data_IF_006144690680
#
_entry.id   IF_006144690680
#
_cell.length_a   1.000
_cell.length_b   1.000
_cell.length_c   1.000
_cell.angle_alpha   90.00
_cell.angle_beta   90.00
_cell.angle_gamma   90.00
#
_symmetry.space_group_name_H-M   'P 1'
#
loop_
_entity.id
_entity.type
_entity.pdbx_description
1 polymer ?
#
# COMPACT_ATOMS: atom_id res chain seq x y z
N UNK A 1 -19.23 20.04 11.81
CA UNK A 1 -18.37 21.24 11.19
C UNK A 1 -18.06 21.12 9.39
N UNK A 2 -18.55 22.06 8.73
CA UNK A 2 -17.91 22.51 7.10
C UNK A 2 -16.69 22.34 7.16
N UNK A 3 -16.21 21.26 6.39
CA UNK A 3 -14.96 20.56 6.16
C UNK A 3 -14.75 21.09 4.22
N UNK A 4 -13.67 21.86 3.94
CA UNK A 4 -13.72 22.08 2.51
C UNK A 4 -13.29 20.56 1.57
N UNK A 5 -12.23 19.32 1.96
CA UNK A 5 -12.61 18.08 2.01
C UNK A 5 -12.48 17.15 2.56
N UNK A 6 -12.78 16.01 2.46
CA UNK A 6 -13.12 14.53 3.31
C UNK A 6 -12.23 13.61 2.51
N UNK A 7 -11.41 12.99 3.29
CA UNK A 7 -10.74 11.63 2.52
C UNK A 7 -11.34 10.18 3.19
N UNK A 8 -11.44 9.80 1.89
CA UNK A 8 -12.05 8.43 1.98
C UNK A 8 -11.47 7.23 1.23
N UNK A 9 -10.32 6.79 2.28
CA UNK A 9 -9.37 5.57 1.99
C UNK A 9 -9.65 4.12 2.15
N UNK A 10 -9.97 3.45 1.01
CA UNK A 10 -10.24 2.30 0.17
C UNK A 10 -9.20 1.33 0.92
N UNK A 11 -9.12 0.54 2.31
CA UNK A 11 -8.27 -0.48 2.98
C UNK A 11 -9.23 -1.47 3.12
N UNK A 12 -10.12 -2.09 2.20
CA UNK A 12 -11.16 -3.50 2.87
C UNK A 12 -10.19 -4.28 1.46
N UNK A 13 -9.71 -4.08 0.89
CA UNK A 13 -9.33 -5.18 -0.68
C UNK A 13 -8.18 -6.19 0.41
N UNK A 14 -8.49 -7.69 0.00
CA UNK A 14 -7.85 -8.54 0.17
C UNK A 14 -6.36 -8.92 0.58
N UNK A 15 -5.90 -8.47 -0.54
CA UNK A 15 -4.44 -8.46 -1.20
C UNK A 15 -4.06 -10.33 -1.40
N UNK A 16 -5.08 -10.46 -2.14
CA UNK A 16 -4.50 -11.85 -2.89
C UNK A 16 -3.56 -12.57 -3.37
N UNK A 17 -2.73 -11.35 -3.99
CA UNK A 17 -1.85 -11.33 -4.44
C UNK A 17 -0.40 -11.01 -4.01
N UNK A 18 -0.36 -11.30 -2.81
CA UNK A 18 0.55 -10.93 -1.88
C UNK A 18 0.62 -12.74 -0.60
N UNK A 19 -0.53 -12.79 -1.04
CA UNK A 19 0.08 -14.96 -0.56
C UNK A 19 -0.21 -15.07 0.92
N UNK A 20 1.27 -15.46 1.13
CA UNK A 20 1.05 -16.11 2.74
C UNK A 20 1.83 -14.64 2.99
N UNK A 21 1.60 -13.10 3.19
CA UNK A 21 1.72 -12.49 3.89
C UNK A 21 0.27 -11.79 4.32
N UNK A 22 -0.29 -11.70 3.28
CA UNK A 22 -1.88 -11.29 3.63
C UNK A 22 -3.24 -12.28 4.27
N UNK A 23 -2.66 -13.19 4.41
CA UNK A 23 -3.31 -14.60 5.08
C UNK A 23 -3.86 -14.17 6.21
N UNK A 24 -3.51 -13.28 7.72
CA UNK A 24 -3.82 -13.11 8.56
C UNK A 24 -4.47 -11.55 8.66
N UNK A 25 -3.64 -10.91 8.15
CA UNK A 25 -3.59 -9.10 8.01
C UNK A 25 -4.36 -8.39 6.24
N UNK A 26 -4.83 -7.73 6.64
CA UNK A 26 -5.28 -6.75 5.45
C UNK A 26 -4.16 -5.98 4.76
N UNK A 27 -3.97 -5.91 3.50
CA UNK A 27 -3.14 -5.51 2.51
C UNK A 27 -2.30 -4.33 3.33
N UNK A 28 -3.26 -3.28 3.11
CA UNK A 28 -2.51 -1.91 3.92
C UNK A 28 -1.69 -1.51 5.31
N UNK A 29 -2.34 -3.25 6.15
CA UNK A 29 -1.35 -3.24 7.28
C UNK A 29 0.49 -3.88 7.15
N UNK A 30 0.75 -4.47 6.04
CA UNK A 30 1.78 -5.14 5.72
C UNK A 30 2.84 -3.88 5.93
N UNK A 31 3.93 -4.71 6.75
CA UNK A 31 5.09 -3.44 6.86
C UNK A 31 5.97 -3.51 5.78
N UNK A 32 5.87 -2.08 6.03
CA UNK A 32 7.31 -1.84 4.63
C UNK A 32 8.12 -0.76 5.29
N UNK A 33 9.45 -0.96 4.38
CA UNK A 33 10.52 -0.30 4.97
C UNK A 33 11.14 0.22 5.69
N UNK A 34 11.19 -0.68 6.92
CA UNK A 34 11.86 -1.33 8.14
C UNK A 34 11.10 -0.32 9.66
N UNK A 35 9.93 0.34 8.89
CA UNK A 35 9.43 1.57 10.20
C UNK A 35 8.26 1.32 9.54
N UNK A 36 7.32 1.67 8.85
CA UNK A 36 6.15 1.54 8.17
C UNK A 36 5.13 0.44 7.44
N UNK A 37 4.01 0.69 7.72
CA UNK A 37 3.27 0.26 7.42
C UNK A 37 2.20 0.55 6.22
N UNK A 38 1.92 -0.35 4.64
CA UNK A 38 1.36 0.69 3.68
C UNK A 38 0.41 1.98 4.04
N UNK A 39 -0.66 1.83 5.14
CA UNK A 39 -1.37 2.38 5.28
C UNK A 39 -0.79 3.75 5.71
N UNK A 40 0.34 3.91 6.21
CA UNK A 40 1.19 5.60 6.74
C UNK A 40 1.17 6.21 5.99
N UNK A 41 1.45 6.17 4.41
CA UNK A 41 1.55 7.01 3.18
C UNK A 41 0.40 7.58 2.78
N UNK A 42 -0.69 7.08 2.80
CA UNK A 42 -1.98 7.90 2.36
C UNK A 42 -2.54 8.76 3.42
N UNK A 43 -2.11 8.07 4.78
CA UNK A 43 -2.68 8.81 5.94
C UNK A 43 -1.92 10.05 6.35
N UNK A 44 -0.34 9.75 6.11
CA UNK A 44 0.69 10.92 5.79
C UNK A 44 0.30 12.11 5.34
N UNK A 45 -0.16 11.64 4.05
CA UNK A 45 -0.55 12.45 2.70
C UNK A 45 -1.64 13.55 3.20
N UNK A 46 -2.45 12.78 3.55
CA UNK A 46 -3.83 13.19 4.32
C UNK A 46 -3.03 14.60 5.41
N UNK A 47 -2.53 13.92 6.38
CA UNK A 47 -2.05 15.15 7.41
C UNK A 47 -1.36 16.47 6.85
N UNK A 48 -0.30 15.83 5.93
CA UNK A 48 0.64 16.70 5.43
C UNK A 48 0.04 17.77 4.39
N UNK A 49 -1.37 17.49 3.65
CA UNK A 49 -1.86 18.50 2.90
C UNK A 49 -3.32 18.75 3.61
N UNK A 50 -3.33 18.71 4.62
CA UNK A 50 -3.73 19.56 5.68
C UNK A 50 -5.62 19.04 5.53
N UNK A 51 -5.72 17.53 4.89
CA UNK A 51 -7.18 16.87 4.89
C UNK A 51 -6.94 16.60 6.51
N UNK A 52 -7.87 16.86 7.07
CA UNK A 52 -7.87 16.60 8.98
C UNK A 52 -9.27 15.30 8.59
N UNK A 53 -9.51 14.75 7.94
CA UNK A 53 -11.29 13.94 8.34
C UNK A 53 -10.79 12.99 7.23
N UNK A 54 -10.65 11.83 7.59
CA UNK A 54 -10.17 10.66 6.96
C UNK A 54 -11.13 9.41 7.40
N UNK A 55 -12.04 9.01 6.81
CA UNK A 55 -12.53 7.58 6.55
C UNK A 55 -11.86 6.43 6.13
N UNK A 56 -11.53 5.34 7.15
CA UNK A 56 -10.65 4.24 6.45
C UNK A 56 -11.87 3.11 6.52
N UNK A 57 -12.19 2.85 4.96
CA UNK A 57 -13.16 1.41 4.97
C UNK A 57 -12.37 0.19 5.05
N UNK A 58 -12.69 -0.31 6.14
CA UNK A 58 -11.87 -1.59 6.36
C UNK A 58 -12.75 -2.66 5.74
N UNK A 59 -12.65 -4.14 5.97
CA UNK A 59 -13.35 -4.95 5.36
C UNK A 59 -12.68 -6.25 5.74
N UNK A 60 -11.65 -6.89 5.02
CA UNK A 60 -11.21 -8.12 5.10
C UNK A 60 -10.04 -8.22 6.05
N UNK A 61 -10.42 -8.98 7.12
CA UNK A 61 -8.70 -9.28 8.60
C UNK A 61 -8.60 -7.58 8.80
N UNK A 62 -9.51 -7.19 9.09
CA UNK A 62 -9.42 -5.72 10.01
C UNK A 62 -8.88 -5.00 11.16
N UNK A 63 -8.92 -6.55 12.10
CA UNK A 63 -8.32 -6.20 13.72
C UNK A 63 -6.73 -5.62 13.84
N UNK A 64 -5.76 -6.01 13.02
CA UNK A 64 -4.60 -5.54 12.94
C UNK A 64 -4.40 -4.46 12.95
N UNK A 65 -5.20 -4.23 11.16
CA UNK A 65 -5.83 -2.66 10.60
C UNK A 65 -6.08 -1.92 11.62
N UNK A 66 -7.25 -1.86 11.85
CA UNK A 66 -8.17 -0.73 13.11
C UNK A 66 -7.02 -0.91 14.28
N UNK A 67 -6.68 -1.90 14.84
CA UNK A 67 -6.15 -1.73 16.41
C UNK A 67 -4.18 -0.92 16.10
N UNK A 68 -3.82 -0.89 14.68
CA UNK A 68 -2.68 0.01 14.23
C UNK A 68 -2.77 1.61 14.11
N UNK A 69 -4.04 1.55 13.29
CA UNK A 69 -4.85 2.90 13.20
C UNK A 69 -5.27 3.96 14.57
N UNK A 70 -6.04 2.83 15.03
CA UNK A 70 -6.43 3.47 16.50
C UNK A 70 -6.94 4.76 16.60
N UNK A 71 -6.81 5.58 17.19
CA UNK A 71 -7.41 6.99 16.97
C UNK A 71 -6.68 8.25 16.25
N UNK A 72 -5.77 7.42 15.32
CA UNK A 72 -4.95 8.41 14.62
C UNK A 72 -4.06 9.47 14.97
N UNK A 73 -3.71 9.37 16.16
CA UNK A 73 -2.34 10.31 16.98
C UNK A 73 -1.39 10.05 16.75
N UNK A 74 -0.73 8.94 16.20
CA UNK A 74 0.15 9.30 15.25
C UNK A 74 0.88 10.18 14.05
N UNK A 75 -0.87 9.93 13.17
CA UNK A 75 -0.77 10.68 12.07
C UNK A 75 -1.35 12.42 12.33
N UNK A 76 -1.71 12.88 13.96
CA UNK A 76 -2.27 14.05 14.34
C UNK A 76 -3.76 13.97 13.67
N UNK A 77 -4.01 13.30 13.69
CA UNK A 77 -5.34 12.37 12.97
C UNK A 77 -6.34 12.67 14.02
N UNK A 78 -6.17 12.70 15.60
CA UNK A 78 -7.04 12.39 16.63
C UNK A 78 -7.56 14.02 17.30
N UNK A 79 -8.32 14.12 16.29
CA UNK A 79 -8.99 15.52 16.48
C UNK A 79 -10.33 15.41 17.11
N UNK A 80 -10.46 16.41 17.46
CA UNK A 80 -11.66 16.31 18.09
C UNK A 80 -13.18 17.05 16.99
N UNK A 81 -12.58 17.49 16.09
CA UNK A 81 -13.83 17.76 14.90
C UNK A 81 -12.96 17.27 14.04
N UNK A 82 -13.49 15.81 13.25
CA UNK A 82 -12.62 15.52 12.02
C UNK A 82 -12.08 14.15 13.15
N UNK A 83 -10.70 14.18 12.37
CA UNK A 83 -9.70 12.87 12.32
C UNK A 83 -10.24 11.56 11.92
N UNK A 84 -9.53 10.76 11.92
CA UNK A 84 -9.51 9.44 11.33
C UNK A 84 -10.77 8.68 12.16
N UNK A 85 -11.38 7.85 11.40
CA UNK A 85 -12.84 6.78 11.46
C UNK A 85 -12.87 6.04 10.96
N UNK A 86 -12.55 4.68 11.23
CA UNK A 86 -12.87 3.35 10.94
C UNK A 86 -14.49 3.15 10.55
N UNK A 87 -14.20 2.95 9.27
CA UNK A 87 -15.80 2.54 8.36
C UNK A 87 -15.55 1.45 8.39
N UNK A 88 -16.48 -0.38 9.12
CA UNK A 88 -16.49 -0.93 8.69
C UNK A 88 -17.75 -1.56 7.64
N UNK A 89 -18.29 -2.76 7.53
CA UNK A 89 -19.73 -2.86 6.61
C UNK A 89 -20.47 -2.89 8.20
N UNK A 90 -21.91 -2.59 7.67
CA UNK A 90 -22.74 -2.56 8.79
C UNK A 90 -23.94 -3.41 8.69
N UNK A 91 -24.51 -3.36 9.37
CA UNK A 91 -26.05 -4.34 9.81
C UNK A 91 -26.86 -2.59 9.55
N UNK A 92 -27.88 -2.44 8.71
CA UNK A 92 -28.72 -1.60 8.64
C UNK A 92 -30.40 -2.01 9.01
N UNK A 93 -31.11 -1.17 9.28
CA UNK A 93 -32.70 -2.15 9.05
C UNK A 93 -33.09 -2.88 8.30
N UNK A 94 -32.15 -3.04 7.12
CA UNK A 94 -33.04 -3.55 5.97
C UNK A 94 -32.35 -4.80 5.15
N UNK A 95 -30.95 -5.10 6.39
CA UNK A 95 -30.22 -6.20 6.45
C UNK A 95 -28.77 -5.91 6.88
N UNK A 96 -27.96 -6.79 6.57
CA UNK A 96 -26.10 -6.95 6.81
C UNK A 96 -25.94 -6.79 5.35
N UNK A 97 -24.91 -6.35 4.96
CA UNK A 97 -24.54 -6.12 3.35
C UNK A 97 -22.39 -5.99 3.59
N UNK A 98 -21.91 -7.14 2.81
CA UNK A 98 -20.64 -6.24 2.81
C UNK A 98 -20.15 -5.65 1.81
N UNK A 99 -19.21 -4.75 1.76
CA UNK A 99 -18.68 -3.75 0.63
C UNK A 99 -18.95 -4.44 -0.56
N UNK A 100 -19.71 -4.39 -1.64
CA UNK A 100 -19.71 -5.31 -2.91
C UNK A 100 -18.74 -4.71 -4.10
N UNK A 101 -17.75 -3.94 -3.78
CA UNK A 101 -16.99 -3.04 -4.33
C UNK A 101 -16.38 -1.75 -4.23
N UNK A 102 -15.49 -1.15 -4.90
CA UNK A 102 -15.16 0.79 -4.19
C UNK A 102 -15.74 1.43 -4.33
N UNK A 103 -16.78 1.68 -4.93
CA UNK A 103 -17.53 2.82 -5.08
C UNK A 103 -18.97 2.21 -3.93
N UNK A 104 -19.32 1.10 -3.55
CA UNK A 104 -20.47 0.54 -2.91
C UNK A 104 -20.08 1.00 -1.62
N UNK A 105 -18.70 0.83 -1.12
CA UNK A 105 -18.01 1.46 0.00
C UNK A 105 -18.17 2.71 0.62
N UNK A 106 -17.79 3.68 -0.40
CA UNK A 106 -18.41 5.08 -0.26
C UNK A 106 -19.75 5.12 -0.09
N UNK A 107 -20.51 4.58 -0.94
CA UNK A 107 -22.02 4.68 -1.17
C UNK A 107 -22.85 4.11 0.16
N UNK A 108 -22.36 3.23 0.86
CA UNK A 108 -22.69 2.69 2.02
C UNK A 108 -22.31 3.70 3.50
N UNK A 109 -21.19 4.81 2.89
CA UNK A 109 -21.14 5.48 4.14
C UNK A 109 -21.02 6.94 3.73
N UNK A 110 -22.23 7.36 2.92
CA UNK A 110 -22.53 8.63 2.45
C UNK A 110 -22.77 9.40 3.45
N UNK A 111 -23.50 8.97 4.25
CA UNK A 111 -24.18 9.25 5.68
C UNK A 111 -23.13 10.03 6.89
N UNK A 112 -21.58 9.29 6.33
CA UNK A 112 -19.81 9.99 7.42
C UNK A 112 -19.82 11.20 6.26
N UNK A 113 -20.03 11.40 5.01
CA UNK A 113 -19.63 12.23 4.10
C UNK A 113 -20.35 13.67 4.89
N UNK A 114 -21.89 13.37 4.41
CA UNK A 114 -22.66 14.29 4.75
C UNK A 114 -22.63 14.79 5.83
N UNK A 115 -21.91 14.56 7.32
CA UNK A 115 -21.86 14.84 8.28
C UNK A 115 -21.22 15.97 8.19
N UNK A 116 -20.12 16.27 7.77
CA UNK A 116 -19.22 17.06 7.44
C UNK A 116 -19.37 18.17 6.16
N UNK A 117 -20.38 18.18 5.56
CA UNK A 117 -21.00 19.35 4.53
C UNK A 117 -19.81 19.74 3.42
N UNK A 118 -18.56 18.53 2.90
CA UNK A 118 -17.93 18.84 2.20
C UNK A 118 -18.21 19.53 0.74
N UNK A 119 -17.27 20.26 -0.39
CA UNK A 119 -17.20 20.83 -1.34
C UNK A 119 -16.97 19.20 -2.05
N UNK A 120 -15.80 19.09 -1.63
CA UNK A 120 -15.09 17.65 -2.30
C UNK A 120 -14.61 16.75 -1.56
N UNK A 121 -14.71 15.50 -1.95
CA UNK A 121 -14.07 14.29 -1.32
C UNK A 121 -12.86 13.74 -2.43
N UNK A 122 -11.65 13.55 -1.36
CA UNK A 122 -10.56 12.57 -1.83
C UNK A 122 -10.77 11.01 -1.64
N UNK A 123 -10.88 10.55 -3.00
CA UNK A 123 -11.11 8.96 -2.67
C UNK A 123 -9.53 8.40 -2.70
N UNK A 124 -9.13 7.21 -1.82
CA UNK A 124 -7.97 7.50 -1.98
C UNK A 124 -7.41 5.58 -1.74
N UNK A 125 -6.51 4.89 -2.73
CA UNK A 125 -6.15 3.86 -2.10
C UNK A 125 -5.00 3.77 -1.19
N UNK A 126 -5.70 2.69 -0.12
CA UNK A 126 -4.16 2.18 0.83
C UNK A 126 -3.31 1.90 0.50
N UNK A 127 -2.59 0.79 -1.03
CA UNK A 127 -2.51 -0.06 -1.07
C UNK A 127 -1.06 0.62 -2.20
N UNK A 128 -0.38 1.60 -1.86
CA UNK A 128 0.30 2.10 -2.72
C UNK A 128 1.73 2.98 -2.03
N UNK A 129 2.76 3.17 -2.23
CA UNK A 129 4.02 3.54 -1.47
C UNK A 129 4.27 4.76 -2.43
N UNK A 130 3.57 5.90 -2.07
CA UNK A 130 3.91 7.53 -2.46
C UNK A 130 3.95 8.45 -1.56
N UNK A 131 4.70 9.73 -1.91
CA UNK A 131 4.70 11.05 -1.33
C UNK A 131 4.11 12.20 -2.00
N UNK A 132 2.33 12.52 -1.65
CA UNK A 132 1.64 13.60 -2.78
C UNK A 132 1.30 14.47 -2.13
N UNK A 133 1.01 15.96 -2.51
CA UNK A 133 0.20 16.46 -1.34
C UNK A 133 -0.95 16.79 -2.23
N UNK A 134 -2.02 16.46 -1.65
CA UNK A 134 -3.50 16.01 -2.15
C UNK A 134 -4.04 17.92 -2.22
N UNK A 135 -3.71 18.76 -1.70
CA UNK A 135 -3.96 20.34 -1.57
C UNK A 135 -3.89 20.64 -3.01
N UNK A 136 -2.46 20.22 -3.64
CA UNK A 136 -2.10 20.66 -5.01
C UNK A 136 -2.76 20.17 -5.89
N UNK A 137 -3.15 19.34 -5.85
CA UNK A 137 -4.72 18.41 -6.73
C UNK A 137 -5.54 18.70 -6.30
N UNK A 138 -6.08 18.94 -5.30
CA UNK A 138 -7.66 19.92 -5.03
C UNK A 138 -7.75 21.44 -5.81
N UNK A 139 -6.17 22.44 -5.32
CA UNK A 139 -6.22 23.32 -6.69
C UNK A 139 -6.25 23.03 -7.90
N UNK A 140 -6.03 22.12 -8.41
CA UNK A 140 -6.25 22.09 -9.89
C UNK A 140 -7.45 21.63 -10.16
N UNK A 141 -8.44 20.98 -9.31
CA UNK A 141 -9.69 20.15 -9.13
C UNK A 141 -10.76 21.47 -9.82
N UNK A 142 -10.58 22.44 -8.59
CA UNK A 142 -11.39 23.94 -8.08
C UNK A 142 -11.25 24.57 -9.50
N UNK A 143 -9.54 24.90 -10.02
CA UNK A 143 -8.92 25.30 -11.51
C UNK A 143 -10.07 24.98 -12.91
N UNK A 144 -9.90 23.71 -12.44
CA UNK A 144 -10.80 23.08 -14.00
C UNK A 144 -12.26 23.02 -13.77
N UNK A 145 -12.76 23.44 -12.29
CA UNK A 145 -14.23 22.72 -12.10
C UNK A 145 -14.62 21.79 -12.49
N UNK A 146 -13.67 20.62 -12.39
CA UNK A 146 -13.62 19.15 -13.01
C UNK A 146 -14.83 18.70 -11.66
N UNK A 147 -15.93 17.72 -12.33
CA UNK A 147 -16.33 16.65 -11.45
C UNK A 147 -15.51 15.52 -10.57
N UNK A 148 -14.59 15.57 -11.63
CA UNK A 148 -13.51 14.61 -11.19
C UNK A 148 -12.27 14.77 -11.63
N UNK A 149 -11.02 14.30 -10.68
CA UNK A 149 -9.49 14.46 -10.85
C UNK A 149 -9.46 13.33 -11.04
N UNK A 150 -8.85 12.60 -11.82
CA UNK A 150 -8.12 11.40 -11.87
C UNK A 150 -6.47 11.90 -11.43
N UNK A 151 -5.40 11.45 -10.37
CA UNK A 151 -4.33 11.01 -10.61
C UNK A 151 -3.42 10.42 -11.48
N UNK A 152 -2.34 10.85 -12.28
CA UNK A 152 -1.68 9.62 -13.75
C UNK A 152 -0.73 10.07 -13.21
N UNK A 153 0.06 8.99 -14.00
CA UNK A 153 1.38 8.37 -14.58
C UNK A 153 1.48 7.36 -15.34
N UNK A 154 2.70 7.77 -16.30
CA UNK A 154 3.22 7.44 -17.21
C UNK A 154 3.47 6.09 -16.77
N UNK A 155 3.02 4.68 -16.78
CA UNK A 155 3.80 3.17 -17.04
C UNK A 155 4.12 2.89 -17.73
N UNK A 156 5.09 2.02 -17.76
CA UNK A 156 5.69 1.16 -18.60
C UNK A 156 4.87 0.71 -19.66
N UNK A 157 4.59 0.22 -20.80
CA UNK A 157 3.91 -0.48 -21.70
C UNK A 157 3.44 -1.52 -21.24
N UNK A 158 4.22 -2.12 -20.92
CA UNK A 158 4.38 -4.00 -20.69
C UNK A 158 3.32 -4.18 -19.33
N UNK A 159 3.36 -2.87 -18.23
CA UNK A 159 2.67 -3.28 -17.35
C UNK A 159 1.14 -2.31 -17.70
N UNK A 160 0.74 -2.37 -18.64
CA UNK A 160 -0.55 -0.78 -18.84
C UNK A 160 -2.13 -1.59 -18.67
N UNK A 161 -1.46 -2.56 -18.62
CA UNK A 161 -2.97 -3.59 -18.53
C UNK A 161 -3.33 -4.23 -17.17
N UNK A 162 -2.64 -3.80 -16.58
CA UNK A 162 -2.69 -3.84 -15.09
C UNK A 162 -3.76 -2.70 -14.09
N UNK A 163 -3.81 -1.40 -15.17
CA UNK A 163 -4.30 -0.05 -14.38
C UNK A 163 -5.52 -0.04 -15.44
N UNK A 164 -6.12 1.14 -14.48
CA UNK A 164 -7.02 2.04 -15.10
C UNK A 164 -6.18 3.08 -16.52
N UNK A 165 -6.82 2.55 -17.70
CA UNK A 165 -5.89 3.55 -19.14
C UNK A 165 -6.75 4.49 -19.16
N UNK A 166 -6.39 5.82 -19.45
CA UNK A 166 -7.04 6.64 -19.87
C UNK A 166 -6.23 7.52 -20.90
N UNK A 167 -7.15 8.11 -22.21
CA UNK A 167 -6.50 9.43 -23.54
C UNK A 167 -7.07 10.65 -22.52
N UNK A 168 -6.40 11.80 -22.74
CA UNK A 168 -6.62 12.86 -22.40
C UNK A 168 -6.14 13.78 -23.51
N UNK A 169 -6.88 15.19 -24.12
CA UNK A 169 -6.55 16.20 -25.06
C UNK A 169 -5.35 16.87 -24.38
N UNK A 170 -5.18 17.83 -25.23
CA UNK A 170 -4.33 19.06 -24.93
C UNK A 170 -4.29 19.81 -23.55
N UNK A 171 -5.55 19.60 -23.06
CA UNK A 171 -5.34 20.36 -21.87
C UNK A 171 -5.52 19.61 -20.71
N UNK A 172 -5.36 18.14 -20.20
CA UNK A 172 -5.78 16.97 -19.78
C UNK A 172 -6.87 16.81 -19.46
N UNK A 173 -7.84 16.74 -20.07
CA UNK A 173 -9.46 16.27 -20.23
C UNK A 173 -9.08 14.95 -20.83
N UNK A 174 -9.87 14.39 -19.38
CA UNK A 174 -10.08 12.89 -20.21
C UNK A 174 -10.82 12.37 -21.32
N UNK A 175 -10.69 11.72 -22.11
CA UNK A 175 -11.79 11.24 -23.20
C UNK A 175 -12.05 9.82 -23.40
N UNK A 176 -11.06 9.01 -22.67
CA UNK A 176 -11.54 7.51 -22.71
C UNK A 176 -10.85 7.28 -21.39
N UNK A 177 -11.88 6.29 -20.85
CA UNK A 177 -10.98 5.68 -19.82
C UNK A 177 -11.48 4.14 -19.66
N UNK A 178 -10.64 3.05 -19.54
CA UNK A 178 -10.83 1.48 -19.58
C UNK A 178 -10.01 0.95 -18.60
N UNK A 179 -10.77 0.56 -17.85
CA UNK A 179 -10.43 -0.54 -16.80
C UNK A 179 -9.51 -1.89 -16.89
N UNK A 180 -8.12 -1.48 -16.39
CA UNK A 180 -7.82 -2.98 -17.31
C UNK A 180 -7.71 -3.54 -18.62
N UNK A 181 -7.84 -2.56 -19.03
CA UNK A 181 -7.37 -3.26 -20.96
C UNK A 181 -6.39 -4.30 -21.39
N UNK A 182 -6.92 -5.30 -22.13
CA UNK A 182 -6.08 -6.04 -22.69
C UNK A 182 -5.22 -5.36 -23.59
N UNK A 183 -5.58 -4.90 -24.61
CA UNK A 183 -4.89 -3.77 -25.68
C UNK A 183 -4.92 -2.22 -25.14
N UNK A 184 -4.21 -1.97 -24.44
CA UNK A 184 -4.21 -0.31 -23.68
C UNK A 184 -3.80 0.68 -25.08
N UNK A 185 -4.83 1.75 -25.40
CA UNK A 185 -3.87 2.42 -26.11
C UNK A 185 -3.55 3.84 -25.85
N UNK A 186 -3.00 3.50 -24.22
CA UNK A 186 -2.27 4.76 -23.78
C UNK A 186 -1.63 4.04 -22.69
N UNK A 187 -0.58 4.28 -22.13
CA UNK A 187 -0.15 3.99 -21.05
C UNK A 187 -0.10 5.13 -19.75
N UNK A 188 -0.71 5.98 -20.09
CA UNK A 188 -1.35 6.82 -19.08
C UNK A 188 -1.88 6.01 -17.81
N UNK A 189 -1.48 6.02 -17.15
CA UNK A 189 -2.33 4.87 -15.80
C UNK A 189 -2.70 5.80 -14.44
N UNK A 190 -4.25 5.41 -14.10
CA UNK A 190 -4.74 5.57 -13.22
C UNK A 190 -4.69 5.60 -11.55
N UNK A 191 -3.81 5.96 -10.88
CA UNK A 191 -2.86 5.81 -9.59
C UNK A 191 -4.09 5.15 -8.55
N UNK A 192 -5.04 5.47 -8.78
CA UNK A 192 -6.97 5.16 -7.92
C UNK A 192 -6.81 6.44 -7.12
N UNK A 193 -6.17 7.46 -7.23
CA UNK A 193 -6.74 8.20 -6.18
C UNK A 193 -7.21 9.62 -7.14
N UNK A 194 -8.34 9.69 -6.52
CA UNK A 194 -9.54 10.67 -7.21
C UNK A 194 -9.62 11.87 -6.46
N UNK A 195 -10.09 13.32 -6.56
CA UNK A 195 -10.51 14.21 -6.01
C UNK A 195 -12.38 14.61 -6.67
N UNK A 196 -13.04 14.35 -5.95
CA UNK A 196 -14.42 14.39 -6.66
C UNK A 196 -15.16 15.86 -6.21
N UNK A 197 -15.94 16.53 -7.07
CA UNK A 197 -17.17 17.57 -6.31
C UNK A 197 -18.23 16.36 -5.76
N UNK A 198 -18.63 16.57 -4.27
CA UNK A 198 -19.08 15.73 -3.51
C UNK A 198 -20.50 15.68 -4.16
N UNK A 199 -21.02 16.47 -4.51
CA UNK A 199 -22.78 16.33 -5.13
C UNK A 199 -22.72 15.67 -6.30
N UNK A 200 -21.89 15.61 -7.07
CA UNK A 200 -21.76 14.99 -8.42
C UNK A 200 -21.41 13.23 -7.91
N UNK A 201 -20.22 12.95 -6.96
CA UNK A 201 -20.02 11.74 -6.79
C UNK A 201 -21.41 10.88 -5.87
N UNK A 202 -21.78 12.05 -5.07
CA UNK A 202 -23.07 11.19 -4.72
C UNK A 202 -24.02 11.05 -5.37
N UNK A 203 -24.56 11.76 -6.48
CA UNK A 203 -25.35 11.61 -7.49
C UNK A 203 -25.19 10.35 -8.33
N UNK A 204 -24.13 9.57 -8.34
CA UNK A 204 -23.70 8.98 -9.06
C UNK A 204 -23.45 7.99 -8.36
N UNK A 205 -23.30 7.56 -7.35
CA UNK A 205 -23.18 6.40 -6.27
C UNK A 205 -24.73 6.20 -6.39
N UNK A 206 -25.43 6.88 -5.72
CA UNK A 206 -26.73 6.79 -5.91
C UNK A 206 -27.50 5.48 -6.67
N UNK A 207 -27.31 6.26 -8.29
CA UNK A 207 -27.57 5.67 -9.50
C UNK A 207 -26.66 4.41 -9.41
N UNK A 208 -25.42 4.23 -9.48
CA UNK A 208 -24.65 3.25 -9.05
C UNK A 208 -25.61 2.03 -8.35
N UNK A 209 -25.78 2.49 -7.15
CA UNK A 209 -26.68 1.06 -6.40
C UNK A 209 -27.75 0.74 -6.14
N UNK A 210 -28.54 1.60 -7.37
CA UNK A 210 -29.94 1.46 -7.62
C UNK A 210 -29.74 0.43 -9.37
N UNK A 211 -28.61 -0.13 -9.47
CA UNK A 211 -28.88 -0.53 -11.01
C UNK A 211 -27.86 -2.16 -10.16
N UNK A 212 -29.01 -3.24 -10.62
CA UNK A 212 -29.17 -4.59 -10.13
C UNK A 212 -27.65 -4.87 -11.24
N UNK A 213 -27.10 -4.31 -12.32
CA UNK A 213 -26.37 -4.78 -13.03
C UNK A 213 -24.46 -4.36 -12.66
N UNK A 214 -24.91 -3.09 -12.01
CA UNK A 214 -23.48 -2.67 -11.68
C UNK A 214 -22.47 -3.56 -10.62
N UNK A 215 -21.03 -3.36 -11.25
CA UNK A 215 -20.05 -4.19 -10.32
C UNK A 215 -19.76 -3.66 -8.87
N UNK A 216 -20.55 -2.41 -8.67
CA UNK A 216 -20.20 -1.00 -8.36
C UNK A 216 -18.46 -1.00 -7.69
N UNK A 217 -17.86 -0.60 -8.66
CA UNK A 217 -16.77 -0.06 -9.05
C UNK A 217 -16.46 1.47 -9.60
N UNK A 218 -15.47 1.82 -8.70
CA UNK A 218 -14.88 3.09 -9.24
C UNK A 218 -14.77 3.06 -11.53
N UNK A 219 -13.91 2.14 -11.22
CA UNK A 219 -13.67 2.02 -12.83
C UNK A 219 -14.26 1.65 -13.87
N UNK A 220 -14.73 0.39 -13.61
CA UNK A 220 -16.04 -0.55 -14.10
C UNK A 220 -17.07 0.77 -14.74
N UNK A 221 -17.79 1.40 -13.19
CA UNK A 221 -19.16 1.94 -13.86
C UNK A 221 -19.05 3.58 -13.02
N UNK A 222 -18.18 4.36 -12.00
CA UNK A 222 -18.55 5.27 -11.58
C UNK A 222 -18.31 6.33 -13.22
N UNK A 223 -16.65 5.95 -13.23
CA UNK A 223 -15.84 6.87 -13.81
C UNK A 223 -16.45 6.86 -15.28
N UNK A 224 -16.87 5.16 -16.32
CA UNK A 224 -17.29 5.39 -17.42
C UNK A 224 -18.29 6.13 -17.52
N UNK A 225 -19.71 5.89 -16.58
CA UNK A 225 -20.89 6.75 -16.46
C UNK A 225 -20.83 7.61 -16.16
N UNK A 226 -19.75 8.68 -15.54
CA UNK A 226 -19.36 10.18 -15.66
C UNK A 226 -18.92 10.49 -16.95
N UNK A 227 -18.47 9.70 -17.61
CA UNK A 227 -17.69 10.63 -18.73
C UNK A 227 -18.34 10.34 -19.85
N UNK A 228 -19.32 9.10 -19.75
CA UNK A 228 -20.57 9.02 -21.03
C UNK A 228 -21.23 10.20 -21.12
N UNK A 229 -21.76 10.60 -19.62
CA UNK A 229 -22.91 11.70 -19.37
C UNK A 229 -22.07 13.12 -19.46
N UNK A 230 -21.15 13.26 -20.59
CA UNK A 230 -20.06 14.31 -20.16
C UNK A 230 -19.72 15.24 -19.34
N UNK A 231 -19.72 14.78 -17.85
CA UNK A 231 -19.20 15.24 -16.68
C UNK A 231 -17.68 15.93 -17.57
N UNK A 232 -17.53 16.79 -16.82
CA UNK A 232 -15.88 17.42 -16.75
C UNK A 232 -14.42 16.79 -16.04
N UNK A 233 -13.91 16.14 -16.44
CA UNK A 233 -12.98 14.85 -16.08
C UNK A 233 -11.73 15.61 -16.41
N UNK A 234 -10.77 15.98 -15.55
CA UNK A 234 -9.39 16.07 -15.78
C UNK A 234 -8.42 14.89 -15.17
N UNK A 235 -7.30 14.63 -15.82
CA UNK A 235 -5.79 14.15 -15.54
C UNK A 235 -4.86 15.21 -14.75
N UNK A 236 -4.34 14.76 -13.76
CA UNK A 236 -3.58 15.24 -12.77
C UNK A 236 -2.22 14.40 -13.16
N UNK A 237 -1.28 14.99 -13.84
CA UNK A 237 -0.32 14.43 -14.00
C UNK A 237 0.55 14.20 -12.90
N UNK A 238 0.88 13.41 -12.04
CA UNK A 238 1.79 13.28 -10.58
C UNK A 238 3.05 13.54 -10.87
N UNK A 239 4.29 13.84 -10.78
CA UNK A 239 5.47 13.95 -10.74
C UNK A 239 6.36 13.32 -9.33
N UNK A 240 6.64 12.32 -9.43
CA UNK A 240 7.21 12.09 -7.79
C UNK A 240 7.81 10.08 -7.83
N UNK A 241 7.71 9.68 -6.94
CA UNK A 241 7.71 8.30 -6.50
C UNK A 241 6.11 7.69 -6.40
N UNK A 242 6.13 6.77 -6.81
CA UNK A 242 5.04 5.89 -6.61
C UNK A 242 4.70 4.41 -7.28
N UNK A 243 4.47 3.82 -6.67
CA UNK A 243 4.47 1.87 -6.85
C UNK A 243 2.88 1.07 -6.35
N UNK A 244 2.52 0.84 -7.20
CA UNK A 244 1.49 -0.31 -6.45
C UNK A 244 2.53 -1.43 -6.12
N UNK A 245 2.43 -1.63 -4.69
CA UNK A 245 2.88 -2.98 -3.68
C UNK A 245 2.06 -4.39 -3.63
N UNK A 246 1.26 -4.06 -4.89
CA UNK A 246 0.03 -5.40 -4.79
C UNK A 246 0.33 -6.85 -5.32
N UNK A 247 1.56 -6.85 -5.56
CA UNK A 247 2.15 -8.32 -5.75
C UNK A 247 3.81 -8.75 -4.83
N UNK A 248 4.29 -9.63 -4.65
CA UNK A 248 5.00 -9.98 -3.89
C UNK A 248 6.87 -9.46 -4.29
N UNK A 249 6.27 -9.34 -6.02
CA UNK A 249 8.00 -8.79 -6.32
C UNK A 249 8.17 -6.81 -6.22
N UNK A 250 6.70 -6.15 -6.49
CA UNK A 250 6.71 -4.75 -6.03
C UNK A 250 6.95 -4.26 -5.12
N UNK A 251 6.39 -5.32 -3.89
CA UNK A 251 7.21 -5.36 -2.63
C UNK A 251 8.07 -5.02 -2.20
N UNK A 252 8.99 -6.55 -2.57
CA UNK A 252 10.38 -6.57 -2.44
C UNK A 252 10.96 -5.24 -3.16
N UNK A 253 10.76 -4.62 -4.20
CA UNK A 253 11.52 -4.22 -5.22
C UNK A 253 11.03 -2.38 -4.41
N UNK A 254 10.23 -2.31 -3.61
CA UNK A 254 9.63 -0.93 -2.93
C UNK A 254 10.35 -0.77 -2.23
N UNK A 255 11.13 -1.86 -1.35
CA UNK A 255 11.47 -1.75 -0.12
C UNK A 255 13.19 -1.87 -0.89
N UNK A 256 13.44 -2.12 -2.03
CA UNK A 256 15.14 -1.85 -2.59
C UNK A 256 15.18 -0.85 -3.48
N UNK A 257 14.29 -0.04 -3.69
CA UNK A 257 13.79 1.14 -4.15
C UNK A 257 14.15 2.10 -2.98
N UNK A 258 14.10 1.66 -2.03
CA UNK A 258 14.18 3.22 -0.53
C UNK A 258 15.73 2.92 -0.27
N UNK A 259 16.86 1.84 -0.82
CA UNK A 259 18.17 1.80 -0.60
C UNK A 259 18.34 2.56 -1.58
N UNK A 260 18.01 2.95 -3.01
CA UNK A 260 18.67 3.40 -3.85
C UNK A 260 18.60 4.66 -4.32
N UNK A 261 19.48 5.37 -4.44
CA UNK A 261 19.90 7.10 -3.98
C UNK A 261 18.71 7.76 -5.42
N UNK A 262 19.04 6.89 -6.36
CA UNK A 262 18.05 7.44 -7.72
C UNK A 262 16.33 7.39 -7.74
N UNK A 263 16.34 6.19 -6.57
CA UNK A 263 14.57 5.74 -7.22
C UNK A 263 13.42 7.18 -7.00
N UNK A 264 13.71 7.94 -6.35
CA UNK A 264 13.28 9.25 -6.23
C UNK A 264 12.38 8.90 -5.22
N UNK A 265 12.49 7.16 -3.98
CA UNK A 265 11.63 7.08 -3.28
C UNK A 265 12.34 7.98 -1.47
N UNK A 266 12.61 9.00 -1.33
CA UNK A 266 12.84 9.66 -0.42
C UNK A 266 12.44 9.55 1.50
N UNK A 267 12.39 9.04 1.60
CA UNK A 267 12.06 8.67 3.42
C UNK A 267 12.45 9.61 4.36
N UNK A 268 13.59 9.89 4.11
CA UNK A 268 14.25 10.93 5.25
C UNK A 268 14.22 12.29 4.82
N UNK A 269 13.27 12.41 3.72
CA UNK A 269 12.92 13.80 3.44
C UNK A 269 11.89 14.64 4.42
N UNK A 270 12.47 15.76 5.68
CA UNK A 270 11.57 15.73 6.88
C UNK A 270 10.89 17.24 6.44
N UNK A 271 10.65 17.39 5.14
CA UNK A 271 9.62 18.63 4.51
C UNK A 271 8.12 18.10 4.49
N UNK A 272 8.41 16.56 4.14
CA UNK A 272 7.54 15.56 3.78
C UNK A 272 7.32 14.56 4.67
N UNK A 273 7.71 14.76 6.29
CA UNK A 273 7.42 13.09 6.58
C UNK A 273 6.26 12.49 6.47
N UNK A 274 6.81 11.04 6.56
CA UNK A 274 6.05 9.91 6.99
C UNK A 274 5.47 9.44 8.31
N UNK A 275 4.66 9.86 8.56
CA UNK A 275 4.25 9.60 9.84
C UNK A 275 3.81 8.19 10.16
N UNK A 276 4.53 7.16 11.39
CA UNK A 276 4.02 5.90 11.77
C UNK A 276 3.41 5.46 13.09
N UNK A 277 3.03 4.41 13.52
CA UNK A 277 2.53 3.91 14.60
C UNK A 277 4.18 3.12 15.22
N UNK A 278 4.94 3.86 15.99
CA UNK A 278 6.59 3.52 16.51
C UNK A 278 6.16 2.28 17.70
N UNK A 279 6.57 1.37 17.72
CA UNK A 279 6.70 0.92 19.01
C UNK A 279 7.52 1.49 19.50
N UNK A 280 7.83 0.88 21.02
CA UNK A 280 8.23 1.62 22.50
C UNK A 280 9.88 0.10 21.79
N UNK A 281 10.86 0.31 21.32
CA UNK A 281 11.81 0.07 21.03
C UNK A 281 13.07 0.65 21.73
N UNK A 282 14.17 -0.52 22.42
CA UNK A 282 15.79 -0.12 22.59
C UNK A 282 16.32 0.90 21.06
N UNK A 283 17.52 1.32 21.31
CA UNK A 283 18.25 1.91 20.03
C UNK A 283 18.32 0.60 19.55
N UNK A 284 18.66 0.63 18.05
CA UNK A 284 19.50 -0.69 17.26
C UNK A 284 21.00 -1.16 18.12
N UNK A 285 21.30 -2.35 18.08
CA UNK A 285 22.55 -2.41 18.71
C UNK A 285 23.41 -3.52 17.31
N UNK A 286 24.60 -3.21 16.75
CA UNK A 286 25.24 -3.13 16.19
C UNK A 286 26.80 -4.12 16.72
N UNK A 287 26.94 -5.24 16.64
CA UNK A 287 27.91 -5.99 17.47
C UNK A 287 29.61 -5.31 16.81
N UNK A 288 30.75 -5.88 17.73
CA UNK A 288 32.04 -5.35 17.07
C UNK A 288 32.21 -5.94 15.47
N UNK A 289 31.64 -7.26 15.53
CA UNK A 289 32.32 -8.01 14.07
C UNK A 289 31.10 -7.61 13.24
N UNK A 290 29.66 -7.13 13.49
CA UNK A 290 28.79 -6.76 12.46
C UNK A 290 29.34 -6.07 10.97
N UNK A 291 29.07 -6.46 9.77
CA UNK A 291 29.47 -5.90 8.65
C UNK A 291 28.08 -5.08 8.06
N UNK A 292 27.68 -3.61 8.11
CA UNK A 292 26.91 -3.23 7.55
C UNK A 292 26.86 -2.86 6.61
N UNK A 293 26.09 -2.84 5.49
CA UNK A 293 25.96 -1.75 3.98
C UNK A 293 25.04 -1.87 3.28
N UNK A 294 24.85 -0.16 2.85
CA UNK A 294 24.05 0.32 2.09
C UNK A 294 22.37 -0.84 2.40
N UNK A 295 21.77 -0.46 3.66
CA UNK A 295 21.13 -1.26 4.73
C UNK A 295 20.41 -0.48 6.02
N UNK A 296 19.01 -0.59 5.42
CA UNK A 296 18.08 0.23 6.55
C UNK A 296 18.15 -0.63 8.10
N UNK A 297 18.16 0.14 9.13
CA UNK A 297 18.69 -0.92 10.18
C UNK A 297 17.38 -0.03 11.39
N UNK A 298 16.29 -0.66 11.55
CA UNK A 298 15.23 0.14 12.79
C UNK A 298 15.84 -0.30 14.12
N UNK A 299 15.11 0.57 14.93
CA UNK A 299 15.25 0.28 16.21
C UNK A 299 15.12 -0.88 16.91
N UNK A 300 15.39 -1.33 18.38
CA UNK A 300 15.11 -2.87 18.58
C UNK A 300 16.32 -3.85 17.92
N UNK A 301 16.61 -3.63 16.54
CA UNK A 301 17.69 -4.32 15.81
C UNK A 301 18.75 -4.91 16.89
N UNK A 302 18.66 -6.26 16.80
CA UNK A 302 20.60 -6.57 17.01
C UNK A 302 21.04 -7.20 15.47
N UNK A 303 22.28 -6.67 15.51
CA UNK A 303 22.78 -7.24 14.42
C UNK A 303 24.48 -7.85 14.68
N UNK A 304 24.60 -8.99 14.59
CA UNK A 304 25.67 -9.33 14.95
C UNK A 304 26.76 -9.98 13.65
N UNK A 305 25.87 -10.33 12.41
CA UNK A 305 26.33 -10.77 11.45
C UNK A 305 26.64 -9.70 10.43
N UNK A 306 26.28 -10.30 9.27
CA UNK A 306 26.71 -9.01 7.92
C UNK A 306 25.44 -9.00 7.40
N UNK A 307 24.96 -7.91 7.06
CA UNK A 307 23.60 -7.21 6.47
C UNK A 307 24.22 -5.94 5.12
N UNK A 308 23.81 -6.77 4.03
CA UNK A 308 23.52 -6.15 2.40
C UNK A 308 22.81 -5.37 2.20
N UNK A 309 22.33 -4.58 1.42
CA UNK A 309 21.39 -4.02 0.86
C UNK A 309 20.00 -4.55 1.32
N UNK A 310 19.58 -4.48 2.10
CA UNK A 310 18.61 -5.02 2.75
C UNK A 310 17.73 -4.08 4.07
N UNK A 311 16.51 -4.30 4.19
CA UNK A 311 15.72 -4.04 5.44
C UNK A 311 15.02 -4.53 6.58
N UNK A 312 15.39 -3.82 7.59
CA UNK A 312 15.83 -4.65 8.87
C UNK A 312 14.57 -4.11 9.70
N UNK A 313 13.29 -4.40 10.05
CA UNK A 313 12.47 -3.66 10.72
C UNK A 313 12.58 -4.08 12.04
N UNK A 314 11.34 -3.42 13.22
CA UNK A 314 11.75 -3.54 14.10
C UNK A 314 12.07 -4.81 15.19
N UNK A 315 13.07 -5.37 15.52
CA UNK A 315 13.67 -6.15 16.79
C UNK A 315 13.62 -7.00 16.06
N UNK A 316 14.28 -7.08 14.58
CA UNK A 316 14.83 -8.18 14.41
C UNK A 316 16.30 -8.51 14.76
N UNK A 317 16.75 -9.23 14.76
CA UNK A 317 17.96 -10.30 14.95
C UNK A 317 18.83 -11.31 14.21
N UNK A 318 19.92 -10.74 13.45
CA UNK A 318 21.20 -11.18 13.04
C UNK A 318 22.34 -11.74 13.66
N UNK A 319 22.00 -13.12 14.19
CA UNK A 319 23.14 -13.68 14.83
C UNK A 319 24.92 -13.78 14.25
N UNK A 320 25.54 -14.25 14.92
CA UNK A 320 27.01 -14.08 14.58
C UNK A 320 27.12 -15.35 13.10
N UNK A 321 28.24 -14.74 12.47
CA UNK A 321 28.12 -15.13 11.38
C UNK A 321 27.20 -15.65 10.22
N UNK A 322 26.08 -14.72 10.16
CA UNK A 322 24.82 -15.04 9.68
C UNK A 322 24.60 -14.11 8.44
N UNK A 323 24.72 -13.88 7.31
CA UNK A 323 24.58 -13.03 6.15
C UNK A 323 23.07 -13.10 5.52
N UNK A 324 22.63 -11.71 5.45
CA UNK A 324 21.54 -10.91 4.82
C UNK A 324 21.38 -10.36 3.91
N UNK A 325 21.72 -10.58 2.65
CA UNK A 325 21.28 -9.80 1.48
C UNK A 325 20.12 -9.50 0.89
N UNK A 326 19.88 -8.38 -0.07
CA UNK A 326 19.00 -8.06 -0.60
C UNK A 326 17.40 -8.68 -0.15
N UNK A 327 17.49 -8.79 0.85
CA UNK A 327 15.83 -8.89 1.54
C UNK A 327 15.91 -8.15 2.59
N UNK A 328 14.49 -8.32 2.76
CA UNK A 328 13.49 -7.95 4.03
C UNK A 328 12.88 -8.17 4.78
N UNK A 329 13.29 -8.26 6.47
CA UNK A 329 13.61 -9.05 7.30
C UNK A 329 12.31 -7.95 8.41
N UNK A 330 10.29 -8.71 8.21
CA UNK A 330 9.68 -7.95 8.45
C UNK A 330 9.75 -8.05 10.27
N UNK A 331 9.19 -7.39 11.00
CA UNK A 331 9.11 -6.84 12.61
C UNK A 331 9.36 -8.53 13.20
N UNK A 332 10.16 -8.66 14.55
CA UNK A 332 10.52 -9.33 14.98
C UNK A 332 11.13 -11.20 14.40
N UNK A 333 11.32 -11.26 13.16
CA UNK A 333 12.16 -11.57 12.43
C UNK A 333 13.59 -11.94 13.15
N UNK A 334 13.97 -13.18 12.97
CA UNK A 334 15.41 -13.74 13.87
C UNK A 334 16.04 -14.73 12.94
N UNK A 335 17.35 -14.45 12.28
CA UNK A 335 18.20 -15.16 11.68
C UNK A 335 19.39 -15.38 12.67
N UNK A 336 19.69 -16.97 12.72
CA UNK A 336 20.51 -17.53 14.01
C UNK A 336 21.78 -17.56 13.03
N UNK A 337 22.63 -17.85 14.08
CA UNK A 337 24.30 -17.87 13.28
C UNK A 337 24.52 -18.47 12.48
N UNK A 338 24.92 -18.40 11.63
CA UNK A 338 25.26 -19.10 10.54
C UNK A 338 24.56 -19.38 9.33
N UNK A 339 23.05 -18.64 9.55
CA UNK A 339 22.30 -18.59 8.04
C UNK A 339 22.51 -17.43 7.44
N UNK A 340 22.07 -17.72 5.98
CA UNK A 340 22.23 -17.39 5.02
C UNK A 340 20.45 -16.71 4.21
N UNK A 341 20.23 -15.66 4.33
CA UNK A 341 18.66 -15.00 3.93
C UNK A 341 19.15 -14.34 2.53
N UNK A 342 18.90 -14.57 1.34
CA UNK A 342 18.66 -13.76 0.38
C UNK A 342 17.72 -14.18 -0.59
N UNK A 343 17.70 -12.53 -1.66
CA UNK A 343 16.45 -12.33 -2.17
C UNK A 343 15.24 -12.92 -1.75
N UNK A 344 14.73 -12.65 -0.34
CA UNK A 344 13.87 -13.02 0.53
C UNK A 344 13.13 -11.74 1.09
N UNK A 345 11.50 -12.38 1.36
CA UNK A 345 10.79 -11.03 2.25
C UNK A 345 10.50 -12.30 3.40
N UNK A 346 10.94 -11.96 4.78
CA UNK A 346 10.73 -12.93 5.95
C UNK A 346 9.99 -12.07 6.91
N UNK A 347 8.67 -12.67 6.55
CA UNK A 347 7.59 -11.92 7.84
C UNK A 347 7.35 -11.93 8.85
N UNK A 348 7.02 -11.39 9.66
CA UNK A 348 6.83 -10.86 10.97
C UNK A 348 6.86 -11.69 11.76
N UNK A 349 7.65 -12.42 12.88
CA UNK A 349 8.16 -13.56 13.85
C UNK A 349 8.51 -14.33 13.61
N UNK A 350 8.95 -14.32 11.91
CA UNK A 350 9.60 -15.70 11.44
C UNK A 350 10.77 -15.95 12.41
N UNK A 351 11.35 -17.54 12.18
CA UNK A 351 12.59 -17.73 12.80
C UNK A 351 13.32 -18.50 12.01
N UNK A 352 14.49 -18.06 11.92
CA UNK A 352 15.72 -19.31 10.54
C UNK A 352 16.33 -19.74 11.86
N UNK A 353 16.76 -21.15 11.11
CA UNK A 353 17.33 -21.99 12.38
C UNK A 353 18.97 -21.60 11.55
N UNK A 354 19.99 -22.25 12.65
CA UNK A 354 21.69 -21.80 12.38
C UNK A 354 21.72 -22.73 10.86
N UNK A 355 22.60 -22.08 10.22
CA UNK A 355 23.64 -22.68 9.09
C UNK A 355 22.31 -22.84 8.05
N UNK A 356 20.63 -22.41 8.34
CA UNK A 356 19.56 -22.51 6.98
C UNK A 356 19.63 -21.67 6.15
N UNK A 357 19.36 -21.87 4.77
CA UNK A 357 19.47 -21.17 3.80
C UNK A 357 18.31 -20.48 3.26
N UNK A 358 17.94 -19.53 3.29
CA UNK A 358 16.68 -19.05 2.53
C UNK A 358 17.10 -18.17 1.41
N UNK A 359 16.05 -18.58 0.33
CA UNK A 359 16.43 -17.55 -0.82
C UNK A 359 17.82 -17.98 -1.42
N UNK A 360 17.83 -17.47 -3.43
CA UNK A 360 18.80 -17.42 -3.75
C UNK A 360 19.50 -16.51 -4.96
N UNK A 361 20.35 -15.74 -5.05
CA UNK A 361 20.70 -14.88 -6.16
C UNK A 361 20.35 -15.34 -7.51
N UNK A 362 20.12 -14.06 -8.19
CA UNK A 362 19.11 -14.52 -9.65
C UNK A 362 20.37 -15.41 -10.74
N UNK A 363 21.85 -15.18 -10.48
CA UNK A 363 22.59 -15.77 -11.32
C UNK A 363 22.67 -17.46 -10.72
N UNK A 364 22.09 -17.62 -10.14
CA UNK A 364 22.33 -19.11 -9.35
C UNK A 364 20.43 -20.19 -10.49
N UNK A 365 19.82 -19.29 -11.12
CA UNK A 365 18.96 -19.82 -11.65
C UNK A 365 19.46 -20.47 -13.21
N UNK A 366 18.90 -21.39 -13.93
CA UNK A 366 19.11 -21.70 -15.06
C UNK A 366 18.54 -21.09 -16.30
N UNK A 367 17.10 -20.42 -16.09
CA UNK A 367 16.03 -20.08 -16.47
C UNK A 367 15.22 -18.67 -15.46
N UNK A 368 15.81 -17.59 -16.08
CA UNK A 368 15.30 -16.18 -15.47
C UNK A 368 13.78 -16.05 -15.41
N UNK A 369 13.00 -16.83 -15.76
CA UNK A 369 11.80 -16.90 -15.82
C UNK A 369 11.58 -18.06 -14.16
N UNK A 370 12.47 -19.44 -13.72
CA UNK A 370 12.51 -19.81 -12.64
C UNK A 370 12.56 -19.38 -11.53
N UNK A 371 13.34 -18.03 -11.74
CA UNK A 371 14.05 -17.09 -10.34
C UNK A 371 13.01 -16.01 -9.82
N UNK A 372 12.87 -16.33 -8.73
CA UNK A 372 12.20 -15.26 -7.93
C UNK A 372 12.30 -15.29 -6.29
N UNK A 373 12.00 -14.34 -5.58
CA UNK A 373 12.11 -13.60 -4.33
C UNK A 373 11.40 -14.73 -3.16
N UNK A 374 12.33 -15.37 -2.74
CA UNK A 374 11.68 -16.10 -1.36
C UNK A 374 10.73 -15.31 -0.62
N UNK A 375 9.56 -15.96 -0.03
CA UNK A 375 8.61 -15.29 0.91
C UNK A 375 8.01 -16.30 2.29
N UNK A 376 8.65 -15.91 3.71
CA UNK A 376 8.25 -16.44 4.55
C UNK A 376 6.87 -16.14 4.99
N UNK A 377 5.71 -16.55 5.06
CA UNK A 377 4.99 -15.78 5.91
C UNK A 377 4.83 -15.80 7.02
N UNK A 378 4.11 -15.30 7.84
CA UNK A 378 4.01 -14.64 9.27
C UNK A 378 4.53 -15.59 10.71
N UNK A 379 5.51 -16.08 11.29
CA UNK A 379 5.31 -16.92 12.34
C UNK A 379 5.99 -18.03 11.67
N UNK A 380 6.86 -18.06 10.57
CA UNK A 380 7.36 -19.92 9.78
C UNK A 380 8.18 -19.57 10.70
N UNK A 381 8.70 -20.91 11.16
CA UNK A 381 9.63 -21.21 11.12
C UNK A 381 10.71 -22.67 10.46
N UNK A 382 11.46 -22.23 10.12
CA UNK A 382 13.00 -22.90 9.70
C UNK A 382 13.87 -23.43 10.61
N UNK A 383 13.94 -25.09 10.08
CA UNK A 383 14.49 -25.63 11.06
C UNK A 383 16.22 -25.19 10.67
N UNK A 384 16.97 -25.89 11.62
CA UNK A 384 18.60 -25.64 11.45
C UNK A 384 19.24 -26.56 10.06
N UNK A 385 19.74 -25.69 9.39
CA UNK A 385 20.64 -26.71 8.08
C UNK A 385 19.44 -26.72 6.86
N UNK A 386 18.50 -26.29 7.23
CA UNK A 386 17.68 -26.15 6.22
C UNK A 386 17.49 -25.12 5.37
N UNK A 387 17.03 -25.79 3.70
CA UNK A 387 17.16 -25.14 2.54
C UNK A 387 15.71 -24.70 2.02
N UNK A 388 15.26 -23.27 1.89
CA UNK A 388 14.55 -23.21 1.41
C UNK A 388 14.98 -22.18 -0.34
N UNK A 389 14.46 -22.60 -1.33
CA UNK A 389 14.70 -22.53 -2.58
C UNK A 389 14.37 -20.88 -2.93
N UNK A 390 14.80 -19.92 -3.76
CA UNK A 390 14.37 -19.20 -4.48
C UNK A 390 12.67 -19.57 -5.13
N UNK A 391 12.00 -18.22 -4.86
CA UNK A 391 10.89 -18.46 -5.25
C UNK A 391 9.42 -19.49 -4.24
N UNK A 392 10.03 -19.65 -3.64
CA UNK A 392 9.44 -20.50 -2.52
C UNK A 392 8.39 -19.89 -1.87
N UNK A 393 7.14 -20.07 -1.55
CA UNK A 393 6.45 -19.41 -0.41
C UNK A 393 6.00 -20.70 0.32
N UNK A 394 6.50 -20.58 1.85
CA UNK A 394 5.99 -20.66 2.94
C UNK A 394 5.24 -20.42 3.97
N UNK A 395 4.11 -20.94 4.26
CA UNK A 395 3.47 -20.70 5.46
C UNK A 395 3.81 -20.67 6.81
N UNK A 396 3.24 -20.62 7.75
CA UNK A 396 4.04 -21.00 9.08
C UNK A 396 3.39 -22.52 9.52
N UNK A 397 2.27 -23.29 8.83
CA UNK A 397 2.05 -24.74 8.43
C UNK A 397 3.47 -25.28 7.86
N UNK A 398 4.41 -24.75 7.39
CA UNK A 398 5.28 -25.55 6.45
C UNK A 398 4.47 -25.85 4.98
N UNK A 399 3.05 -25.52 4.62
CA UNK A 399 2.72 -25.74 3.45
C UNK A 399 3.13 -24.63 2.64
N UNK A 400 3.49 -25.44 1.19
CA UNK A 400 3.99 -24.61 0.07
C UNK A 400 2.99 -23.79 -0.20
N UNK A 401 2.99 -22.78 -1.03
CA UNK A 401 1.86 -21.58 -1.38
C UNK A 401 1.93 -22.05 -2.94
N UNK A 402 1.43 -22.05 -3.76
CA UNK A 402 1.68 -21.83 -5.06
C UNK A 402 1.22 -20.82 -5.40
N UNK A 403 2.09 -20.16 -5.93
CA UNK A 403 1.71 -18.55 -6.72
C UNK A 403 0.76 -18.18 -7.81
#
# INVERSE_FOLDING_TARGET
MKKECVAMLLAGGQGSRLYVLTGDMAKPAVPFGGKFRIIDFPLSNCANSGIDTVGVLTQYRPLELNSYIGNGQPWELDRLDGGVHILPPYQSATGASWYKGTANAIYQNIGFVDLYDPEYVAVLSGAHIYKMDYAVMLRRHKETGAACTIAVMEVPWAEASRFGIMSVDGEDRITEFAEKPKEPKSNLASMGIYIFTWSKLREYLVADEADPTSENDFGKNIIPAMLAAGERMTAWRFDGYWKDVGTLVSLWDANMDMLSPGSGLNLLDRRWPIYSRTPSCPPAYVGAKADIGNSAVAKGCEVLGEVKNSVLSYNTQVGEGAVVSYSVLMPGAVVESGAVVQYAIVGENCRIGRDAQVGAPPETAQDPDDWGVAVLGPGTVIGDGEIVSAKTLLDRHHGEVKA
#
